data_IF_811462911189
#
_entry.id   IF_811462911189
#
_cell.length_a   1.000
_cell.length_b   1.000
_cell.length_c   1.000
_cell.angle_alpha   90.00
_cell.angle_beta   90.00
_cell.angle_gamma   90.00
#
_symmetry.space_group_name_H-M   'P 1'
#
loop_
_entity.id
_entity.type
_entity.pdbx_description
1 polymer ?
#
# COMPACT_ATOMS: atom_id res chain seq x y z
N UNK A 1 14.78 5.81 7.97
CA UNK A 1 13.56 7.13 6.75
C UNK A 1 12.57 6.75 7.36
N UNK A 2 11.66 7.90 7.66
CA UNK A 2 9.79 7.33 7.90
C UNK A 2 9.82 7.37 6.50
N UNK A 3 9.78 6.09 6.10
CA UNK A 3 8.54 6.01 4.64
C UNK A 3 7.06 6.66 4.70
N UNK A 4 7.25 7.03 3.25
CA UNK A 4 5.54 7.38 3.34
C UNK A 4 5.02 6.52 2.65
N UNK A 5 3.32 6.98 2.60
CA UNK A 5 2.45 6.54 1.47
C UNK A 5 2.35 5.91 -0.13
N UNK A 6 2.95 4.64 -0.30
CA UNK A 6 3.05 5.12 -1.68
C UNK A 6 2.32 5.11 -2.43
N UNK A 7 2.66 6.11 -3.85
CA UNK A 7 1.14 6.85 -4.33
C UNK A 7 2.56 6.64 -5.86
N UNK A 8 1.47 6.01 -6.71
CA UNK A 8 1.82 5.97 -8.77
C UNK A 8 1.97 7.68 -8.41
N UNK A 9 2.97 7.92 -9.78
CA UNK A 9 3.26 9.42 -10.09
C UNK A 9 1.73 10.32 -10.73
N UNK A 10 1.09 9.12 -11.50
CA UNK A 10 -0.22 9.44 -11.80
C UNK A 10 -1.19 9.87 -10.97
N UNK A 11 -1.13 9.15 -9.85
CA UNK A 11 -1.95 9.21 -8.87
C UNK A 11 -1.82 10.93 -7.88
N UNK A 12 -0.62 11.31 -8.14
CA UNK A 12 -0.11 12.19 -7.32
C UNK A 12 -0.50 13.50 -8.44
N UNK A 13 -0.21 13.46 -9.41
CA UNK A 13 -0.66 14.70 -10.30
C UNK A 13 -2.10 14.46 -10.69
N UNK A 14 -2.87 13.65 -10.81
CA UNK A 14 -4.34 13.45 -11.10
C UNK A 14 -5.53 13.93 -9.76
N UNK A 15 -4.68 13.77 -8.69
CA UNK A 15 -5.45 14.13 -7.40
C UNK A 15 -4.43 15.22 -6.62
N UNK A 16 -3.78 15.31 -7.35
CA UNK A 16 -3.11 16.59 -6.49
C UNK A 16 -2.37 16.54 -4.90
N UNK A 17 -2.40 15.00 -4.53
CA UNK A 17 -1.72 14.22 -3.26
C UNK A 17 -0.85 15.01 -2.42
N UNK A 18 -0.05 15.94 -3.34
CA UNK A 18 0.89 16.21 -2.24
C UNK A 18 0.55 17.98 -1.89
N UNK A 19 -0.60 18.53 -2.25
CA UNK A 19 -1.03 19.76 -2.11
C UNK A 19 -1.88 19.83 -0.49
N UNK A 20 -1.91 18.21 -0.33
CA UNK A 20 -2.82 18.09 1.10
C UNK A 20 -1.96 17.55 1.55
N UNK A 21 -0.61 17.04 1.97
CA UNK A 21 0.10 16.49 2.92
C UNK A 21 -0.03 15.10 3.09
N UNK A 22 -1.38 14.31 1.62
CA UNK A 22 -1.15 12.91 1.90
C UNK A 22 0.22 12.31 1.76
N UNK A 23 0.63 11.52 2.79
CA UNK A 23 1.31 10.04 2.38
C UNK A 23 3.00 10.39 3.71
N UNK A 24 3.18 11.57 4.44
CA UNK A 24 3.71 11.71 5.15
C UNK A 24 3.79 12.63 6.27
N UNK A 25 4.17 11.64 7.52
CA UNK A 25 4.43 12.19 8.80
C UNK A 25 5.34 11.70 9.80
N UNK A 26 6.14 12.33 11.12
CA UNK A 26 6.52 11.94 11.89
C UNK A 26 5.99 10.78 12.80
N UNK A 27 4.62 10.24 12.31
CA UNK A 27 4.64 9.28 13.33
C UNK A 27 3.76 8.36 12.61
N UNK A 28 3.39 8.12 11.12
CA UNK A 28 2.15 7.48 10.41
C UNK A 28 1.85 8.14 8.85
N UNK A 29 1.84 6.97 8.53
CA UNK A 29 1.52 7.19 6.91
C UNK A 29 0.30 7.93 6.41
N UNK A 30 -0.61 8.35 7.26
CA UNK A 30 -1.73 9.08 7.12
C UNK A 30 -1.58 9.29 8.32
N UNK A 31 -1.42 10.41 8.89
CA UNK A 31 -1.36 10.87 10.19
C UNK A 31 -2.96 11.04 10.82
N UNK A 32 -3.69 11.46 10.18
CA UNK A 32 -4.72 11.66 10.89
C UNK A 32 -6.26 11.91 9.55
N UNK A 33 -7.32 11.77 10.30
CA UNK A 33 -8.76 11.71 9.59
C UNK A 33 -8.77 12.77 8.80
N UNK A 34 -8.03 13.68 8.54
CA UNK A 34 -8.54 15.35 7.84
C UNK A 34 -8.07 14.56 6.70
N UNK A 35 -6.61 14.31 6.56
CA UNK A 35 -5.39 14.25 5.50
C UNK A 35 -6.31 13.07 4.53
N UNK A 36 -7.16 11.57 5.22
CA UNK A 36 -7.91 11.12 4.58
C UNK A 36 -9.46 11.53 3.80
N UNK A 37 -9.91 12.31 4.57
CA UNK A 37 -11.11 12.83 4.08
C UNK A 37 -11.14 13.92 3.27
N UNK A 38 -9.88 14.57 3.08
CA UNK A 38 -9.63 15.17 1.80
C UNK A 38 -9.14 14.96 0.96
N UNK A 39 -8.59 13.62 0.92
CA UNK A 39 -8.30 13.02 -0.16
C UNK A 39 -9.57 11.88 -0.91
N UNK A 40 -10.42 11.59 -0.22
CA UNK A 40 -11.77 10.82 -0.29
C UNK A 40 -12.14 12.08 -1.07
N UNK A 41 -12.12 13.10 -0.60
CA UNK A 41 -13.04 14.21 -1.30
C UNK A 41 -13.10 14.38 -2.77
N UNK A 42 -11.56 14.62 -3.08
CA UNK A 42 -10.89 14.98 -4.28
C UNK A 42 -11.50 13.48 -5.10
N UNK A 43 -10.91 12.55 -4.94
CA UNK A 43 -11.06 11.26 -5.66
C UNK A 43 -12.93 11.21 -5.76
N UNK A 44 -13.46 11.48 -5.28
CA UNK A 44 -14.95 11.26 -5.09
C UNK A 44 -15.35 12.89 -6.39
N UNK A 45 -15.06 13.86 -5.97
CA UNK A 45 -15.23 14.76 -7.01
C UNK A 45 -14.66 14.92 -8.53
N UNK A 46 -13.24 14.20 -9.13
CA UNK A 46 -12.94 13.74 -9.88
C UNK A 46 -13.80 12.38 -10.36
N UNK A 47 -13.68 11.39 -9.91
CA UNK A 47 -14.53 10.20 -10.41
C UNK A 47 -15.79 10.63 -10.51
N UNK A 48 -16.63 11.89 -10.33
CA UNK A 48 -18.15 12.64 -10.52
C UNK A 48 -19.04 11.40 -9.98
N UNK A 49 -19.24 11.20 -8.72
CA UNK A 49 -19.25 10.34 -7.58
C UNK A 49 -21.11 10.61 -8.17
N UNK A 50 -21.03 11.58 -8.47
CA UNK A 50 -22.82 11.98 -8.47
C UNK A 50 -23.43 11.51 -9.57
N UNK A 51 -22.69 11.21 -10.82
CA UNK A 51 -22.73 10.58 -12.08
C UNK A 51 -22.66 8.70 -12.00
N UNK A 52 -21.36 8.56 -11.23
CA UNK A 52 -20.80 7.16 -11.31
C UNK A 52 -20.62 6.41 -9.69
N UNK A 53 -21.76 6.46 -9.02
CA UNK A 53 -21.82 6.13 -7.74
C UNK A 53 -21.19 5.50 -6.71
N UNK A 54 -21.13 3.90 -8.03
CA UNK A 54 -20.69 2.92 -8.05
C UNK A 54 -18.54 2.65 -8.05
N UNK A 55 -17.77 4.44 -8.43
CA UNK A 55 -17.13 4.56 -8.07
C UNK A 55 -16.44 5.45 -6.35
N UNK A 56 -17.28 5.54 -5.85
CA UNK A 56 -17.20 6.42 -4.78
C UNK A 56 -16.38 5.72 -3.36
N UNK A 57 -15.37 6.48 -3.28
CA UNK A 57 -14.08 5.89 -1.68
C UNK A 57 -14.22 6.94 -0.63
N UNK A 58 -14.14 5.99 0.76
CA UNK A 58 -14.30 6.43 1.85
C UNK A 58 -13.11 6.98 2.18
N UNK A 59 -13.27 7.84 3.16
CA UNK A 59 -11.62 8.22 4.09
C UNK A 59 -11.67 6.96 4.96
N UNK A 60 -12.27 5.87 5.51
CA UNK A 60 -12.01 4.95 6.49
C UNK A 60 -11.13 4.07 5.52
N UNK A 61 -11.62 3.79 4.55
CA UNK A 61 -10.99 2.67 3.75
C UNK A 61 -9.61 3.36 3.05
N UNK A 62 -9.73 4.42 3.14
CA UNK A 62 -7.95 5.12 2.01
C UNK A 62 -7.17 5.46 3.57
N UNK A 63 -7.52 5.12 4.96
CA UNK A 63 -6.88 5.22 5.95
C UNK A 63 -6.83 3.68 6.81
N UNK A 64 -7.64 2.80 6.22
CA UNK A 64 -7.23 1.53 6.66
C UNK A 64 -6.20 0.73 5.40
N UNK A 65 -6.50 1.16 3.86
CA UNK A 65 -5.23 1.04 3.40
C UNK A 65 -3.98 1.65 3.52
N UNK A 66 -4.41 2.98 3.57
CA UNK A 66 -2.50 3.68 4.43
C UNK A 66 -2.23 2.20 5.37
N UNK A 67 -2.45 2.58 6.30
CA UNK A 67 -2.06 1.13 7.57
C UNK A 67 -1.91 -0.52 7.57
N UNK A 68 -2.78 -0.88 6.54
CA UNK A 68 -2.01 -2.19 5.66
C UNK A 68 -0.83 -1.84 4.73
N UNK A 69 -0.60 -0.82 4.07
CA UNK A 69 0.66 -0.71 3.36
C UNK A 69 2.24 -0.54 4.50
N UNK A 70 1.69 0.34 5.76
CA UNK A 70 2.09 0.70 6.57
C UNK A 70 2.13 -0.92 7.39
N UNK A 71 1.61 -1.29 7.68
CA UNK A 71 2.17 -3.14 8.33
C UNK A 71 3.08 -3.86 7.40
N UNK A 72 2.85 -3.88 6.21
CA UNK A 72 2.89 -4.53 5.10
C UNK A 72 4.60 -3.90 5.51
N UNK A 73 4.98 -3.18 5.42
CA UNK A 73 6.35 -2.71 5.38
C UNK A 73 6.94 -2.72 6.39
N UNK A 74 6.76 -2.38 7.95
CA UNK A 74 6.80 -3.02 9.03
C UNK A 74 7.52 -4.21 9.07
N UNK A 75 7.03 -5.32 8.40
CA UNK A 75 6.76 -6.80 8.19
C UNK A 75 8.34 -6.60 7.98
N UNK A 76 8.12 -6.50 6.49
CA UNK A 76 9.68 -6.44 6.29
C UNK A 76 10.87 -5.96 6.69
N UNK A 77 10.58 -5.18 7.84
CA UNK A 77 11.48 -4.75 8.60
C UNK A 77 11.86 -5.80 9.98
N UNK A 78 10.82 -6.14 10.54
CA UNK A 78 10.72 -7.66 11.17
C UNK A 78 11.12 -8.62 10.72
N UNK A 79 11.20 -9.27 9.32
CA UNK A 79 11.98 -9.84 8.65
C UNK A 79 13.20 -9.60 8.74
N UNK A 80 13.44 -8.69 8.52
CA UNK A 80 15.10 -8.46 8.26
C UNK A 80 15.84 -8.08 9.27
N UNK A 81 15.34 -8.14 10.60
CA UNK A 81 15.34 -8.35 11.76
C UNK A 81 16.25 -9.50 12.47
N UNK A 82 15.01 -10.48 11.79
CA UNK A 82 15.32 -11.67 12.43
C UNK A 82 16.26 -12.11 11.30
N UNK A 83 16.00 -11.85 10.66
CA UNK A 83 17.25 -12.75 9.57
C UNK A 83 18.63 -12.11 9.12
N UNK A 84 18.56 -10.76 9.12
CA UNK A 84 19.96 -9.96 8.82
C UNK A 84 19.59 -8.81 8.17
N UNK A 85 20.27 -7.99 8.40
CA UNK A 85 20.29 -6.55 8.00
C UNK A 85 20.49 -6.62 6.51
N UNK A 86 21.21 -7.86 5.99
CA UNK A 86 21.26 -8.10 4.50
C UNK A 86 20.33 -8.57 3.78
N UNK A 87 19.70 -9.49 4.14
CA UNK A 87 18.80 -10.35 3.63
C UNK A 87 18.20 -9.83 2.17
N UNK A 88 17.30 -8.10 2.03
CA UNK A 88 17.06 -7.86 1.41
C UNK A 88 17.90 -7.21 0.22
N UNK A 89 18.94 -7.03 0.54
CA UNK A 89 20.23 -6.76 -0.09
C UNK A 89 20.86 -7.74 -0.68
N UNK A 90 21.08 -8.99 -0.68
CA UNK A 90 20.99 -10.10 -1.14
C UNK A 90 19.93 -10.56 -1.76
N UNK A 91 19.09 -10.29 -1.69
CA UNK A 91 17.66 -10.33 -1.85
C UNK A 91 18.09 -9.90 -3.86
N UNK A 92 17.84 -8.18 -3.22
CA UNK A 92 18.29 -7.77 -4.41
C UNK A 92 19.68 -8.38 -5.69
N UNK A 93 20.37 -8.43 -4.57
CA UNK A 93 22.05 -9.04 -5.21
C UNK A 93 21.76 -10.40 -6.37
N UNK A 94 20.77 -11.20 -6.17
CA UNK A 94 20.08 -12.31 -6.43
C UNK A 94 19.15 -11.49 -7.52
N UNK A 95 18.28 -10.87 -7.70
CA UNK A 95 17.81 -10.43 -8.84
C UNK A 95 18.19 -10.24 -9.71
N UNK A 96 19.45 -9.38 -9.56
CA UNK A 96 20.46 -8.39 -10.56
C UNK A 96 21.08 -9.95 -11.10
N UNK A 97 21.98 -11.02 -10.57
CA UNK A 97 22.65 -11.95 -10.78
C UNK A 97 21.66 -12.14 -12.18
N UNK A 98 20.67 -12.73 -11.72
CA UNK A 98 19.40 -13.87 -12.86
C UNK A 98 18.90 -12.90 -13.95
N UNK A 99 18.38 -11.83 -13.12
CA UNK A 99 17.88 -11.11 -14.72
C UNK A 99 19.22 -9.85 -15.92
N UNK A 100 20.22 -9.70 -14.95
CA UNK A 100 21.53 -8.92 -15.76
C UNK A 100 21.42 -7.80 -14.90
N UNK A 101 22.69 -7.19 -14.81
CA UNK A 101 22.37 -5.79 -13.88
C UNK A 101 21.92 -4.91 -14.94
N UNK A 102 22.06 -4.58 -16.23
CA UNK A 102 21.59 -3.52 -17.21
C UNK A 102 20.18 -3.42 -16.99
N UNK A 103 19.40 -4.97 -17.14
CA UNK A 103 18.03 -4.89 -17.28
C UNK A 103 17.39 -4.71 -15.77
N UNK A 104 17.92 -5.28 -14.71
CA UNK A 104 17.23 -4.57 -13.30
C UNK A 104 17.75 -3.35 -13.28
N UNK A 105 18.49 -2.59 -13.40
CA UNK A 105 18.77 -0.96 -13.51
C UNK A 105 18.18 -0.10 -13.98
N UNK A 106 17.47 -1.09 -14.97
CA UNK A 106 16.61 -0.10 -15.95
C UNK A 106 14.90 -0.22 -15.67
N UNK A 107 14.79 -1.52 -14.89
CA UNK A 107 13.38 -1.63 -14.55
C UNK A 107 13.50 -0.80 -12.97
N UNK A 108 14.22 -0.65 -12.18
CA UNK A 108 14.36 0.16 -10.89
C UNK A 108 14.27 1.55 -11.34
N UNK A 109 14.98 2.16 -12.60
CA UNK A 109 15.05 3.70 -12.80
C UNK A 109 13.39 3.79 -13.19
N UNK A 110 13.24 2.85 -14.28
CA UNK A 110 11.65 3.25 -14.30
C UNK A 110 10.67 3.16 -13.74
N UNK A 111 10.77 1.95 -12.53
CA UNK A 111 9.49 2.47 -11.53
C UNK A 111 10.09 3.57 -10.27
N UNK A 112 11.66 4.23 -9.92
CA UNK A 112 11.83 5.23 -9.12
C UNK A 112 11.24 6.45 -9.87
N UNK A 113 10.78 6.66 -11.66
CA UNK A 113 10.45 7.33 -12.21
C UNK A 113 8.81 7.32 -11.89
N UNK A 114 8.26 6.66 -12.56
CA UNK A 114 6.92 6.15 -12.85
C UNK A 114 5.78 5.82 -11.10
N UNK A 115 6.73 5.30 -9.92
CA UNK A 115 6.44 5.33 -8.94
C UNK A 115 7.45 5.82 -7.99
N UNK A 116 7.64 7.24 -7.85
CA UNK A 116 8.12 7.88 -7.46
C UNK A 116 8.23 8.31 -5.61
N UNK A 117 9.31 8.17 -5.36
CA UNK A 117 9.37 7.81 -3.33
C UNK A 117 9.66 9.98 -3.73
N UNK A 118 8.95 10.44 -2.41
CA UNK A 118 8.77 11.57 -2.44
C UNK A 118 9.81 12.64 -2.50
N UNK A 119 10.97 12.26 -2.21
CA UNK A 119 11.92 13.42 -2.58
C UNK A 119 12.20 13.59 -4.31
N UNK A 120 12.16 12.54 -4.90
CA UNK A 120 12.23 12.14 -6.35
C UNK A 120 11.23 12.92 -7.15
N UNK A 121 9.58 12.85 -6.20
CA UNK A 121 8.88 13.25 -7.05
C UNK A 121 8.84 15.04 -6.87
N UNK A 122 9.27 15.32 -5.55
CA UNK A 122 9.69 16.60 -5.29
C UNK A 122 11.08 17.46 -6.35
N UNK A 123 11.47 16.56 -7.00
CA UNK A 123 12.86 17.29 -7.47
C UNK A 123 13.90 17.76 -6.88
N UNK A 124 13.43 17.37 -5.49
CA UNK A 124 14.83 17.33 -4.39
C UNK A 124 15.90 16.58 -4.06
N UNK A 125 15.35 15.39 -5.22
CA UNK A 125 16.66 14.30 -5.90
C UNK A 125 16.37 13.56 -6.96
N UNK A 126 17.53 13.54 -7.69
CA UNK A 126 17.27 12.93 -9.14
C UNK A 126 17.38 11.60 -8.92
N UNK A 127 16.66 10.47 -9.43
CA UNK A 127 15.89 9.30 -9.60
C UNK A 127 17.05 8.15 -9.20
N UNK A 128 18.08 8.49 -10.19
CA UNK A 128 19.57 8.30 -10.47
C UNK A 128 20.03 8.09 -9.07
N UNK A 129 20.32 8.80 -8.22
CA UNK A 129 21.15 9.61 -6.87
C UNK A 129 20.12 8.53 -5.89
N UNK A 130 19.14 8.80 -6.26
CA UNK A 130 17.82 8.04 -5.08
C UNK A 130 18.84 6.25 -4.77
N UNK A 131 18.26 6.03 -6.72
CA UNK A 131 18.93 4.92 -6.45
C UNK A 131 20.38 4.52 -6.00
N UNK A 132 21.44 5.11 -5.96
CA UNK A 132 22.67 4.53 -5.63
C UNK A 132 22.39 4.55 -4.01
N UNK A 133 21.58 5.17 -3.24
CA UNK A 133 21.63 5.45 -1.69
C UNK A 133 20.27 4.07 -1.35
N UNK A 134 19.30 4.10 -1.93
CA UNK A 134 17.88 3.69 -1.79
C UNK A 134 17.39 2.46 -2.55
N UNK A 135 18.21 1.88 -3.16
CA UNK A 135 17.89 0.96 -4.36
C UNK A 135 17.27 -0.35 -3.52
N UNK A 136 17.63 -0.96 -2.35
CA UNK A 136 17.12 -1.77 -1.48
C UNK A 136 15.84 -1.41 -1.22
N UNK A 137 16.06 -0.43 -0.51
CA UNK A 137 14.18 0.23 -0.29
C UNK A 137 13.61 0.30 -1.25
N UNK A 138 13.71 0.76 -1.98
CA UNK A 138 12.89 0.85 -3.33
C UNK A 138 12.37 -0.26 -4.32
N UNK A 139 13.32 -1.23 -4.11
CA UNK A 139 13.37 -3.09 -4.23
C UNK A 139 12.29 -3.71 -3.38
N UNK A 140 12.21 -2.91 -2.05
CA UNK A 140 10.97 -3.78 -1.04
C UNK A 140 9.61 -2.50 -1.48
N UNK A 141 9.68 -1.36 -1.83
CA UNK A 141 8.49 -1.35 -2.40
C UNK A 141 7.61 -1.24 -3.56
N UNK A 142 8.70 -1.79 -4.70
CA UNK A 142 8.21 -2.75 -5.68
C UNK A 142 7.41 -3.66 -5.58
N UNK A 143 8.43 -4.70 -4.52
CA UNK A 143 7.56 -5.70 -3.77
C UNK A 143 6.23 -5.57 -3.29
N UNK A 144 6.27 -4.26 -2.31
CA UNK A 144 4.83 -4.20 -1.53
C UNK A 144 3.77 -3.73 -3.08
N UNK A 145 4.24 -2.90 -3.99
CA UNK A 145 3.37 -2.78 -4.46
C UNK A 145 2.95 -3.66 -5.21
N UNK A 146 3.37 -4.67 -6.02
CA UNK A 146 2.90 -5.57 -6.39
C UNK A 146 1.81 -6.59 -5.59
N UNK A 147 2.21 -6.76 -4.56
CA UNK A 147 1.27 -6.88 -3.67
C UNK A 147 -0.33 -6.42 -3.33
N UNK A 148 0.34 -5.14 -3.42
CA UNK A 148 -1.07 -4.53 -3.42
C UNK A 148 -2.30 -4.38 -4.76
N UNK A 149 -1.41 -4.14 -5.70
CA UNK A 149 -2.00 -4.52 -7.28
C UNK A 149 -2.63 -5.46 -7.31
N UNK A 150 -2.25 -6.73 -6.24
CA UNK A 150 -2.81 -7.93 -6.76
C UNK A 150 -4.04 -8.36 -5.84
N UNK A 151 -3.90 -7.56 -4.68
CA UNK A 151 -5.62 -7.62 -3.90
C UNK A 151 -6.48 -6.90 -3.96
N UNK A 152 -7.74 -8.39 -4.56
CA UNK A 152 -8.69 -7.74 -5.12
C UNK A 152 -9.89 -6.96 -3.76
N UNK A 153 -9.05 -6.85 -2.84
CA UNK A 153 -10.27 -5.52 -1.91
C UNK A 153 -9.74 -4.34 -2.47
N UNK A 154 -8.74 -3.74 -3.21
CA UNK A 154 -7.85 -2.87 -3.47
C UNK A 154 -8.47 -2.59 -4.73
N UNK A 155 -9.53 -2.77 -5.44
CA UNK A 155 -10.04 -2.73 -6.85
C UNK A 155 -10.08 -1.18 -6.63
N UNK A 156 -11.06 -0.72 -5.97
CA UNK A 156 -11.81 0.51 -5.94
C UNK A 156 -10.19 1.50 -6.13
N UNK A 157 -9.54 1.31 -5.84
CA UNK A 157 -8.19 1.94 -5.12
C UNK A 157 -6.62 1.78 -6.27
N UNK A 158 -6.96 0.92 -7.50
CA UNK A 158 -5.81 0.43 -7.78
C UNK A 158 -5.40 1.48 -8.74
N UNK A 159 -6.01 2.31 -8.70
CA UNK A 159 -4.68 3.49 -9.06
C UNK A 159 -3.69 4.10 -8.60
N UNK A 160 -3.54 3.84 -7.06
CA UNK A 160 -2.53 4.42 -6.11
C UNK A 160 -1.80 3.67 -6.35
N UNK A 161 -1.94 2.12 -6.61
CA UNK A 161 -0.73 1.05 -6.54
C UNK A 161 -0.43 0.84 -8.16
N UNK A 162 -0.44 1.50 -8.66
CA UNK A 162 -0.44 1.45 -10.53
C UNK A 162 0.73 0.95 -11.01
N UNK A 163 1.46 -0.15 -11.20
CA UNK A 163 2.74 -0.42 -12.43
C UNK A 163 2.07 -0.17 -13.64
N UNK A 164 1.24 -0.02 -14.25
CA UNK A 164 0.77 0.51 -15.96
C UNK A 164 1.67 1.52 -16.60
N UNK A 165 2.23 2.20 -15.75
CA UNK A 165 3.41 3.29 -16.58
C UNK A 165 4.55 2.55 -16.76
N UNK A 166 4.92 1.59 -15.79
CA UNK A 166 5.87 1.06 -15.91
C UNK A 166 5.65 0.06 -16.67
N UNK A 167 4.76 -1.12 -16.66
CA UNK A 167 4.79 -1.92 -17.86
C UNK A 167 4.80 -1.30 -19.24
N UNK A 168 4.23 -0.17 -19.48
CA UNK A 168 4.24 0.61 -20.80
C UNK A 168 5.34 0.88 -21.34
N UNK A 169 6.73 0.95 -20.11
CA UNK A 169 8.08 1.96 -20.23
C UNK A 169 9.46 0.75 -20.13
N UNK A 170 8.87 -1.05 -19.43
CA UNK A 170 10.13 -1.61 -19.32
C UNK A 170 9.33 -3.19 -19.27
N UNK A 171 9.96 -3.73 -19.55
CA UNK A 171 9.88 -5.61 -19.33
C UNK A 171 9.83 -5.71 -17.42
N UNK A 172 8.84 -5.36 -16.86
CA UNK A 172 8.96 -5.48 -15.25
C UNK A 172 8.52 -7.24 -15.10
N UNK A 173 7.92 -7.71 -15.95
CA UNK A 173 7.35 -9.14 -15.37
C UNK A 173 7.93 -10.29 -14.68
N UNK A 174 9.14 -10.49 -15.82
CA UNK A 174 10.53 -11.44 -15.31
C UNK A 174 10.59 -10.89 -13.85
N UNK A 175 11.00 -9.67 -13.47
CA UNK A 175 10.98 -9.03 -11.91
C UNK A 175 9.90 -9.64 -11.00
N UNK A 176 8.84 -9.37 -11.30
CA UNK A 176 8.02 -9.78 -10.32
C UNK A 176 7.78 -11.36 -10.52
N UNK A 177 7.63 -12.28 -11.31
CA UNK A 177 8.07 -13.40 -10.90
C UNK A 177 9.03 -13.96 -10.47
N UNK A 178 9.90 -13.20 -10.60
CA UNK A 178 11.37 -13.80 -10.07
C UNK A 178 11.13 -13.66 -8.31
N UNK A 179 10.37 -11.78 -7.62
CA UNK A 179 10.42 -12.25 -6.19
C UNK A 179 9.97 -13.62 -5.30
N UNK A 180 8.75 -14.48 -6.24
CA UNK A 180 8.32 -15.80 -5.26
C UNK A 180 9.64 -16.48 -5.41
N UNK A 181 10.56 -16.40 -6.75
CA UNK A 181 11.34 -17.81 -6.50
C UNK A 181 12.45 -17.30 -5.70
N UNK A 182 12.63 -15.82 -5.64
CA UNK A 182 14.06 -15.50 -4.87
C UNK A 182 13.85 -15.77 -3.11
N UNK A 183 12.65 -15.84 -2.38
CA UNK A 183 11.97 -15.64 -1.50
C UNK A 183 11.37 -17.24 -0.94
N UNK A 184 11.40 -18.16 -2.18
CA UNK A 184 11.24 -19.19 -2.00
C UNK A 184 12.80 -19.66 -1.35
N UNK A 185 13.60 -19.69 -1.60
CA UNK A 185 15.11 -19.84 -1.07
C UNK A 185 15.42 -19.16 0.05
N UNK A 186 14.80 -18.71 0.66
CA UNK A 186 15.04 -17.24 1.86
C UNK A 186 14.12 -18.04 2.84
N UNK A 187 14.71 -17.49 4.24
CA UNK A 187 13.88 -18.28 5.47
C UNK A 187 11.88 -18.34 5.74
N UNK A 188 11.21 -18.58 6.10
CA UNK A 188 9.94 -18.71 6.27
C UNK A 188 9.87 -17.56 7.50
N UNK A 189 8.65 -17.42 7.51
CA UNK A 189 8.17 -15.92 7.86
C UNK A 189 6.98 -16.23 8.49
N UNK A 190 6.39 -15.30 10.05
CA UNK A 190 5.38 -15.72 10.80
C UNK A 190 5.30 -17.31 11.40
N UNK A 191 3.43 -17.88 11.97
CA UNK A 191 3.78 -18.35 13.23
C UNK A 191 3.68 -20.16 11.98
N UNK A 192 3.52 -19.88 10.63
CA UNK A 192 3.44 -20.77 10.07
C UNK A 192 4.83 -21.41 8.88
N UNK A 193 5.57 -20.33 9.27
CA UNK A 193 6.95 -20.48 8.75
C UNK A 193 6.63 -20.66 7.01
N UNK A 194 5.86 -19.53 6.44
CA UNK A 194 5.87 -19.65 5.03
C UNK A 194 6.66 -19.06 4.52
N UNK A 195 7.17 -18.65 3.16
CA UNK A 195 7.85 -18.04 2.56
C UNK A 195 6.89 -16.48 2.32
N UNK A 196 8.08 -15.55 2.32
CA UNK A 196 7.76 -13.98 3.07
C UNK A 196 6.64 -14.07 1.74
N UNK A 197 6.32 -13.81 0.40
CA UNK A 197 5.77 -13.25 -0.38
C UNK A 197 4.01 -13.91 -0.11
N UNK A 198 3.97 -15.37 0.48
CA UNK A 198 2.68 -15.84 0.08
C UNK A 198 2.12 -15.48 1.63
N UNK A 199 3.27 -15.27 2.65
CA UNK A 199 2.54 -14.50 4.24
C UNK A 199 1.91 -13.04 3.92
N UNK A 200 2.84 -12.72 2.85
CA UNK A 200 2.08 -10.93 3.37
C UNK A 200 0.54 -10.98 1.82
N UNK A 201 1.04 -12.31 1.29
CA UNK A 201 -0.54 -12.26 0.54
C UNK A 201 -1.48 -13.12 0.97
N UNK A 202 -1.89 -13.47 2.28
CA UNK A 202 -2.03 -14.37 3.14
C UNK A 202 -3.85 -13.84 3.35
N UNK A 203 -3.65 -12.41 3.88
CA UNK A 203 -5.03 -11.85 4.03
C UNK A 203 -6.14 -11.50 2.69
N UNK A 204 -5.15 -10.94 1.61
CA UNK A 204 -5.98 -11.03 0.12
C UNK A 204 -6.51 -12.70 -0.10
N UNK A 205 -5.71 -13.51 0.28
CA UNK A 205 -6.42 -14.97 0.04
C UNK A 205 -7.48 -15.61 0.87
N UNK A 206 -7.47 -15.31 2.21
CA UNK A 206 -8.41 -15.48 3.07
C UNK A 206 -9.81 -14.51 2.90
N UNK A 207 -9.40 -13.10 2.44
CA UNK A 207 -10.45 -12.69 2.34
C UNK A 207 -10.48 -11.75 1.02
N UNK A 208 -10.55 -11.92 -0.08
CA UNK A 208 -10.61 -11.53 -1.15
C UNK A 208 -11.33 -10.11 -1.11
N UNK A 209 -12.17 -10.03 -1.02
CA UNK A 209 -13.01 -8.98 -1.08
C UNK A 209 -13.46 -8.04 0.13
N UNK A 210 -12.56 -7.67 0.72
CA UNK A 210 -12.72 -7.19 2.15
C UNK A 210 -11.86 -7.10 2.96
N UNK A 211 -11.67 -5.43 2.77
CA UNK A 211 -10.50 -4.56 3.55
C UNK A 211 -10.57 -4.78 4.94
N UNK A 212 -11.80 -5.08 5.41
CA UNK A 212 -12.16 -5.05 7.21
C UNK A 212 -11.37 -6.61 7.24
N UNK A 213 -12.34 -7.18 6.64
CA UNK A 213 -11.70 -8.53 7.34
C UNK A 213 -10.23 -9.01 6.73
N UNK A 214 -9.71 -8.40 6.15
CA UNK A 214 -7.94 -8.67 5.81
C UNK A 214 -7.10 -8.07 6.84
N UNK A 215 -7.75 -6.96 7.89
CA UNK A 215 -7.49 -6.14 8.36
C UNK A 215 -7.93 -7.32 10.04
N UNK A 216 -9.05 -7.79 10.06
CA UNK A 216 -9.21 -8.44 11.35
C UNK A 216 -8.46 -10.03 11.09
N UNK A 217 -7.89 -10.61 10.04
CA UNK A 217 -7.14 -11.40 9.82
C UNK A 217 -6.02 -11.35 10.17
N UNK A 218 -5.24 -10.11 9.86
CA UNK A 218 -3.75 -9.52 10.30
C UNK A 218 -3.97 -9.52 11.93
N UNK A 219 -5.04 -9.22 12.63
CA UNK A 219 -4.94 -8.77 14.22
C UNK A 219 -5.19 -9.92 14.32
N UNK A 220 -5.73 -10.87 14.03
CA UNK A 220 -6.05 -12.40 15.03
C UNK A 220 -4.80 -13.40 14.72
N UNK A 221 -3.91 -13.78 13.36
CA UNK A 221 -2.80 -13.98 13.07
C UNK A 221 -1.30 -13.67 13.06
N UNK A 222 -1.24 -12.15 12.84
CA UNK A 222 0.06 -11.25 12.77
C UNK A 222 0.11 -10.55 14.53
N UNK A 223 -1.33 -10.70 15.37
CA UNK A 223 -0.98 -9.70 16.65
C UNK A 223 0.25 -9.57 17.41
N UNK A 224 0.99 -10.59 17.40
CA UNK A 224 2.48 -10.62 17.91
C UNK A 224 3.64 -10.31 17.17
N UNK A 225 3.19 -10.15 16.28
CA UNK A 225 4.34 -8.98 14.96
C UNK A 225 4.60 -7.73 15.19
N UNK A 226 2.91 -7.08 14.97
CA UNK A 226 2.76 -5.68 14.77
C UNK A 226 3.10 -4.61 16.08
N UNK A 227 3.40 -5.26 17.20
CA UNK A 227 4.07 -4.23 18.24
C UNK A 227 2.99 -3.32 18.38
N UNK A 228 3.24 -1.93 18.11
CA UNK A 228 2.74 -0.55 18.43
C UNK A 228 1.51 -0.12 17.19
N UNK A 229 1.98 -0.93 16.18
CA UNK A 229 1.05 -1.51 15.00
C UNK A 229 -0.82 -2.08 15.36
N UNK A 230 -0.38 -2.49 16.28
CA UNK A 230 -1.62 -3.16 16.69
C UNK A 230 -2.83 -2.41 17.24
N UNK A 231 -2.72 -1.56 17.80
CA UNK A 231 -3.64 -0.04 18.75
C UNK A 231 -3.96 0.24 17.64
N UNK A 232 -3.13 0.68 16.48
CA UNK A 232 -3.60 1.55 15.51
C UNK A 232 -4.51 0.48 14.81
N UNK A 233 -4.77 -1.03 14.44
CA UNK A 233 -5.22 -1.64 13.57
C UNK A 233 -6.68 -1.83 14.37
N UNK A 234 -6.49 -1.69 15.41
CA UNK A 234 -7.85 -1.91 16.31
C UNK A 234 -8.90 -0.65 16.27
N UNK A 235 -8.16 0.47 16.30
CA UNK A 235 -9.29 2.06 16.31
C UNK A 235 -9.09 1.70 14.75
N UNK A 236 -8.55 1.47 13.58
CA UNK A 236 -8.67 1.41 12.45
C UNK A 236 -10.07 0.60 12.11
N UNK A 237 -9.98 -0.87 12.67
CA UNK A 237 -11.45 -1.66 12.42
C UNK A 237 -12.64 -0.78 12.89
N UNK A 238 -12.54 -0.25 14.64
CA UNK A 238 -13.67 0.25 15.11
C UNK A 238 -14.16 1.21 14.10
N UNK A 239 -13.47 2.52 13.29
CA UNK A 239 -13.86 3.44 12.80
C UNK A 239 -14.26 2.66 11.26
N UNK A 240 -13.97 1.43 10.63
CA UNK A 240 -14.31 0.97 9.81
C UNK A 240 -15.83 0.27 9.63
N UNK A 241 -15.60 -0.31 11.00
CA UNK A 241 -16.99 -1.02 11.52
C UNK A 241 -17.95 0.41 11.63
N UNK A 242 -17.96 1.09 12.35
CA UNK A 242 -19.02 2.36 12.56
C UNK A 242 -19.47 2.94 10.66
N UNK A 243 -18.38 2.80 9.95
CA UNK A 243 -18.81 3.33 8.36
C UNK A 243 -19.45 2.55 7.66
N UNK A 244 -19.24 1.34 8.47
CA UNK A 244 -20.37 -0.15 7.11
C UNK A 244 -21.36 0.31 7.75
N UNK A 245 -21.81 0.87 8.93
CA UNK A 245 -22.95 0.57 10.16
C UNK A 245 -23.86 1.25 9.25
N UNK A 246 -23.21 2.72 9.02
CA UNK A 246 -23.49 4.31 8.67
C UNK A 246 -24.42 3.83 7.15
N UNK A 247 -23.19 3.44 6.34
CA UNK A 247 -23.53 2.99 4.53
C UNK A 247 -24.65 1.43 4.74
N UNK A 248 -24.61 1.06 5.69
CA UNK A 248 -26.00 -0.12 5.83
C UNK A 248 -27.04 0.28 6.44
N UNK A 249 -27.30 1.85 7.03
CA UNK A 249 -28.28 2.35 7.96
C UNK A 249 -29.08 3.64 6.66
N UNK A 250 -28.39 3.56 5.28
CA UNK A 250 -28.98 4.29 4.06
C UNK A 250 -30.53 3.74 3.49
N UNK A 251 -30.48 2.62 3.75
CA UNK A 251 -32.38 2.25 3.44
C UNK A 251 -33.05 2.34 4.41
N UNK A 252 -34.17 3.85 3.97
CA UNK A 252 -35.42 3.97 4.68
C UNK A 252 -35.61 4.64 6.61
N UNK A 253 -34.74 5.94 6.36
CA UNK A 253 -34.85 7.14 7.52
C UNK A 253 -36.22 7.50 7.17
N UNK A 254 -38.22 7.59 7.05
CA UNK A 254 -38.36 8.67 7.78
C UNK A 254 -38.38 9.80 7.77
N UNK A 255 -37.89 10.89 7.61
CA UNK A 255 -38.11 12.60 8.37
C UNK A 255 -39.50 11.88 8.95
N UNK A 256 -39.88 12.25 9.64
CA UNK A 256 -41.25 12.52 10.43
C UNK A 256 -40.99 13.95 10.69
N UNK A 257 -41.14 14.81 9.81
CA UNK A 257 -41.37 16.17 10.06
C UNK A 257 -42.04 16.38 11.12
N UNK A 258 -42.20 16.63 12.29
CA UNK A 258 -43.39 16.78 13.19
C UNK A 258 -43.86 18.77 12.83
N UNK A 259 -44.71 18.22 12.35
CA UNK A 259 -46.06 19.23 12.33
C UNK A 259 -46.09 19.78 13.38
N UNK A 260 -45.52 20.84 14.01
CA UNK A 260 -46.81 21.81 14.89
C UNK A 260 -48.17 22.48 14.41
N UNK A 261 -49.13 22.18 14.86
CA UNK A 261 -50.53 22.64 14.79
C UNK A 261 -50.44 24.14 15.41
#
# INVERSE_FOLDING_TARGET
MLRCFHLSREFRLQYDAEAKAVGCSDRAILPDGRSANELAFQINRQRNIAVNPHLAVSAAELSALSLLDEIYFYLLEVYQQQYGNNIFNDAYARAQAQLGKDKLSSIMQTFCTTNPPLPVYKGTSNPDDFLRQHGTLLFKELMLVQIEQQNPALIDYEDIFSLNEARKKCQLDGLLELFNQIFDELPGFGPDDEHLMKFLHSPSIAHPDSLFDQLSYIRSHWSMLLGDLLDRLLRTLDRLNEEYKHRGFTGGGNSNTLSFD
#
